data_IF_908469277327
#
_entry.id   IF_908469277327
#
_cell.length_a   1.000
_cell.length_b   1.000
_cell.length_c   1.000
_cell.angle_alpha   90.00
_cell.angle_beta   90.00
_cell.angle_gamma   90.00
#
_symmetry.space_group_name_H-M   'P 1'
#
loop_
_entity.id
_entity.type
_entity.pdbx_description
1 polymer ?
#
# COMPACT_ATOMS: atom_id res chain seq x y z
N UNK A 1 17.87 -7.08 -0.20
CA UNK A 1 17.88 -7.27 -1.71
C UNK A 1 17.43 -8.79 -2.22
N UNK A 2 15.93 -8.34 -1.77
CA UNK A 2 14.92 -9.47 -1.78
C UNK A 2 13.27 -8.84 -2.50
N UNK A 3 13.36 -9.23 -3.80
CA UNK A 3 11.69 -9.15 -4.24
C UNK A 3 10.75 -7.75 -3.99
N UNK A 4 10.88 -6.93 -5.09
CA UNK A 4 10.31 -5.87 -5.20
C UNK A 4 9.19 -5.84 -6.90
N UNK A 5 8.77 -7.28 -7.18
CA UNK A 5 8.52 -7.43 -8.41
C UNK A 5 6.96 -7.67 -8.78
N UNK A 6 5.84 -6.83 -7.29
CA UNK A 6 4.62 -7.05 -7.49
C UNK A 6 4.33 -5.92 -7.85
N UNK A 7 3.01 -5.65 -8.96
CA UNK A 7 2.31 -5.21 -9.77
C UNK A 7 2.71 -3.86 -10.11
N UNK A 8 2.65 -3.74 -11.86
CA UNK A 8 2.89 -2.33 -12.87
C UNK A 8 4.23 -2.87 -13.33
N UNK A 9 4.56 -1.56 -14.28
CA UNK A 9 5.64 -1.68 -15.37
C UNK A 9 6.93 -2.88 -15.25
N UNK A 10 7.29 -3.26 -13.90
CA UNK A 10 7.87 -4.08 -13.65
C UNK A 10 8.01 -5.87 -14.35
N UNK A 11 6.23 -5.87 -15.18
CA UNK A 11 6.75 -7.56 -15.71
C UNK A 11 7.77 -7.25 -16.84
N UNK A 12 8.37 -6.34 -17.83
CA UNK A 12 9.33 -5.84 -18.96
C UNK A 12 10.71 -6.48 -18.25
N UNK A 13 10.91 -5.84 -16.89
CA UNK A 13 11.94 -6.46 -16.04
C UNK A 13 12.34 -7.43 -15.60
N UNK A 14 11.45 -8.14 -14.98
CA UNK A 14 11.14 -9.96 -14.95
C UNK A 14 12.00 -10.17 -15.79
N UNK A 15 11.22 -10.20 -17.04
CA UNK A 15 10.99 -11.12 -18.24
C UNK A 15 12.66 -10.77 -18.61
N UNK A 16 13.21 -9.47 -18.51
CA UNK A 16 14.68 -9.42 -18.95
C UNK A 16 15.42 -9.89 -18.44
N UNK A 17 15.84 -9.93 -16.85
CA UNK A 17 16.28 -10.76 -15.90
C UNK A 17 16.16 -12.55 -16.28
N UNK A 18 15.13 -12.31 -16.61
CA UNK A 18 14.99 -14.21 -16.84
C UNK A 18 15.38 -14.71 -17.90
N UNK A 19 15.92 -13.85 -18.73
CA UNK A 19 16.50 -13.76 -20.46
C UNK A 19 18.29 -13.52 -20.13
N UNK A 20 18.03 -12.80 -19.19
CA UNK A 20 19.89 -12.25 -19.10
C UNK A 20 20.35 -13.53 -18.07
N UNK A 21 19.36 -14.28 -17.34
CA UNK A 21 19.95 -15.85 -16.38
C UNK A 21 20.29 -16.65 -18.02
N UNK A 22 18.90 -17.09 -18.19
CA UNK A 22 19.04 -18.28 -18.67
C UNK A 22 19.41 -18.42 -20.11
N UNK A 23 19.36 -17.17 -21.23
CA UNK A 23 19.90 -16.82 -22.15
C UNK A 23 18.46 -17.80 -23.35
N UNK A 24 17.08 -17.68 -22.90
CA UNK A 24 15.83 -18.00 -23.70
C UNK A 24 15.50 -17.21 -24.46
N UNK A 25 14.54 -17.38 -25.31
CA UNK A 25 14.02 -16.46 -26.02
C UNK A 25 12.82 -16.06 -25.22
N UNK A 26 12.38 -15.02 -26.40
CA UNK A 26 11.56 -14.10 -25.22
C UNK A 26 10.60 -14.41 -25.26
N UNK A 27 9.55 -15.65 -25.80
CA UNK A 27 8.67 -15.75 -26.06
C UNK A 27 8.59 -16.85 -24.33
N UNK A 28 9.38 -17.73 -24.09
CA UNK A 28 9.84 -18.83 -23.07
C UNK A 28 10.33 -17.88 -21.97
N UNK A 29 11.19 -16.92 -22.17
CA UNK A 29 10.62 -15.69 -20.81
C UNK A 29 9.45 -14.95 -19.87
N UNK A 30 8.42 -14.56 -21.17
CA UNK A 30 7.46 -14.11 -20.87
C UNK A 30 6.48 -15.58 -20.61
N UNK A 31 6.14 -16.40 -21.06
CA UNK A 31 5.33 -17.76 -20.66
C UNK A 31 5.83 -18.17 -19.14
N UNK A 32 7.32 -18.17 -18.96
CA UNK A 32 7.82 -18.37 -17.58
C UNK A 32 7.27 -17.61 -16.68
N UNK A 33 7.17 -16.25 -16.82
CA UNK A 33 7.33 -14.88 -15.92
C UNK A 33 5.83 -15.10 -16.07
N UNK A 34 4.76 -15.71 -16.90
CA UNK A 34 3.37 -14.95 -16.86
C UNK A 34 2.99 -16.25 -15.81
N UNK A 35 3.72 -17.41 -16.08
CA UNK A 35 3.18 -18.59 -15.29
C UNK A 35 3.52 -18.69 -13.83
N UNK A 36 4.70 -18.07 -13.67
CA UNK A 36 5.28 -17.57 -12.32
C UNK A 36 4.12 -17.37 -11.22
N UNK A 37 3.89 -15.96 -12.12
CA UNK A 37 3.09 -15.02 -11.37
C UNK A 37 1.56 -15.10 -11.32
N UNK A 38 1.03 -16.14 -12.04
CA UNK A 38 -0.65 -16.86 -11.93
C UNK A 38 -0.53 -17.72 -10.53
N UNK A 39 1.01 -18.53 -10.58
CA UNK A 39 1.32 -19.43 -9.17
C UNK A 39 0.99 -18.47 -8.11
N UNK A 40 1.90 -17.66 -7.87
CA UNK A 40 2.11 -16.44 -6.89
C UNK A 40 0.62 -16.07 -6.34
N UNK A 41 0.13 -15.64 -7.38
CA UNK A 41 -1.92 -15.00 -7.11
C UNK A 41 -2.73 -16.01 -6.72
N UNK A 42 -2.50 -17.50 -7.06
CA UNK A 42 -3.03 -18.38 -6.83
C UNK A 42 -2.45 -18.63 -5.24
N UNK A 43 -1.47 -18.72 -4.68
CA UNK A 43 -0.78 -18.75 -3.38
C UNK A 43 -1.24 -17.93 -2.45
N UNK A 44 -1.12 -16.48 -3.27
CA UNK A 44 -0.89 -15.29 -2.15
C UNK A 44 -2.02 -14.53 -2.62
N UNK A 45 -3.04 -14.60 -2.20
CA UNK A 45 -4.81 -13.62 -2.94
C UNK A 45 -4.25 -12.55 -2.43
N UNK A 46 -3.92 -12.60 -1.10
CA UNK A 46 -3.92 -11.45 0.25
C UNK A 46 -2.76 -10.49 -0.31
N UNK A 47 -1.34 -10.93 -0.90
CA UNK A 47 -0.29 -10.09 -0.70
C UNK A 47 -0.52 -9.34 -2.19
N UNK A 48 -1.69 -9.29 -3.45
CA UNK A 48 -2.05 -8.66 -3.81
C UNK A 48 -3.28 -7.92 -4.29
N UNK A 49 -4.16 -8.40 -2.97
CA UNK A 49 -5.11 -7.79 -2.51
C UNK A 49 -4.75 -6.28 -2.62
N UNK A 50 -5.21 -4.61 -2.77
CA UNK A 50 -4.95 -3.91 -2.06
C UNK A 50 -4.96 -3.62 -0.33
N UNK A 51 -4.04 -3.50 0.02
CA UNK A 51 -3.86 -3.84 1.71
C UNK A 51 -5.26 -2.89 2.20
N UNK A 52 -5.83 -3.37 3.39
CA UNK A 52 -7.19 -2.03 3.89
C UNK A 52 -6.84 -1.44 4.11
N UNK A 53 -7.37 -0.32 3.33
CA UNK A 53 -7.04 1.52 4.32
C UNK A 53 -7.64 1.54 5.48
N UNK A 54 -6.84 0.67 6.06
CA UNK A 54 -7.10 1.02 7.69
C UNK A 54 -6.38 2.67 7.60
N UNK A 55 -7.12 3.54 7.03
CA UNK A 55 -6.94 5.41 7.49
C UNK A 55 -6.71 5.23 8.67
N UNK A 56 -6.26 5.31 9.85
CA UNK A 56 -6.11 5.02 11.20
C UNK A 56 -7.49 6.38 11.50
N UNK A 57 -8.31 6.31 12.24
CA UNK A 57 -9.27 7.15 12.83
C UNK A 57 -8.86 7.89 13.77
N UNK A 58 -7.69 7.88 14.34
CA UNK A 58 -7.13 9.08 15.68
C UNK A 58 -6.86 10.69 14.77
N UNK A 59 -6.43 10.66 13.85
CA UNK A 59 -6.36 12.29 13.42
C UNK A 59 -8.26 13.13 13.54
N UNK A 60 -9.15 12.13 13.46
CA UNK A 60 -10.03 13.06 13.49
C UNK A 60 -10.61 13.09 15.07
N UNK A 61 -10.21 12.57 15.55
CA UNK A 61 -10.80 12.20 17.01
C UNK A 61 -9.21 13.42 17.49
N UNK A 62 -8.36 13.69 17.53
CA UNK A 62 -7.82 14.90 18.12
C UNK A 62 -8.14 16.33 18.32
N UNK A 63 -8.62 16.54 16.80
CA UNK A 63 -9.28 17.82 16.26
C UNK A 63 -11.00 18.23 17.44
N UNK A 64 -11.58 16.86 17.20
CA UNK A 64 -12.99 16.80 17.83
C UNK A 64 -12.44 17.47 19.86
N UNK A 65 -11.55 16.89 20.20
CA UNK A 65 -11.27 16.68 21.07
C UNK A 65 -10.16 18.54 21.66
N UNK A 66 -9.43 18.69 20.64
CA UNK A 66 -9.02 19.86 20.56
C UNK A 66 -10.58 21.31 20.49
N UNK A 67 -11.08 21.05 19.87
CA UNK A 67 -12.17 21.88 19.64
C UNK A 67 -13.06 21.79 20.63
N UNK A 68 -13.39 20.89 21.24
CA UNK A 68 -13.91 20.69 22.59
C UNK A 68 -13.41 21.82 23.69
N UNK A 69 -12.26 21.25 24.21
CA UNK A 69 -11.40 22.13 24.93
C UNK A 69 -11.27 23.69 24.51
N UNK A 70 -10.90 23.61 23.23
CA UNK A 70 -10.74 25.11 23.06
C UNK A 70 -12.55 26.15 23.36
N UNK A 71 -13.53 25.43 22.88
CA UNK A 71 -14.73 25.91 23.81
C UNK A 71 -15.07 25.96 25.28
N UNK A 72 -14.35 24.91 25.93
CA UNK A 72 -14.96 25.34 27.24
C UNK A 72 -13.61 26.31 27.90
N UNK A 73 -12.39 26.99 27.41
CA UNK A 73 -12.04 27.50 27.53
C UNK A 73 -12.43 28.62 27.64
N UNK A 74 -13.22 29.35 25.91
CA UNK A 74 -14.29 30.18 26.14
C UNK A 74 -15.19 30.65 26.71
N UNK A 75 -16.41 29.60 27.04
CA UNK A 75 -17.08 29.58 27.92
C UNK A 75 -16.46 30.15 29.16
N UNK A 76 -15.32 29.59 29.95
CA UNK A 76 -14.77 30.12 31.41
C UNK A 76 -14.45 31.43 31.34
N UNK A 77 -13.83 31.81 30.10
CA UNK A 77 -12.99 33.00 30.73
C UNK A 77 -14.64 34.16 30.36
N UNK A 78 -15.66 33.99 29.38
CA UNK A 78 -16.78 34.73 28.89
C UNK A 78 -17.40 34.95 30.70
N UNK A 79 -17.16 33.65 31.14
CA UNK A 79 -17.94 33.74 32.58
C UNK A 79 -17.24 34.33 33.50
N UNK A 80 -16.09 33.98 33.63
CA UNK A 80 -15.05 35.05 34.42
C UNK A 80 -15.04 36.55 34.21
N UNK A 81 -15.07 37.02 33.64
CA UNK A 81 -15.21 38.78 32.51
C UNK A 81 -16.36 38.71 32.81
N UNK A 82 -17.61 38.22 32.73
CA UNK A 82 -18.84 39.16 32.82
C UNK A 82 -19.09 39.49 34.34
#
# INVERSE_FOLDING_TARGET
>A
MTAIYGGGPRKIEAIKLVRDATRCGLAEAKDFVERTQAELYAEHPERFAAPPTVVEPVRGALVLIGVALLVIVVVALIVHFL
#
